data_IF_979343129689
#
_entry.id   IF_979343129689
#
_cell.length_a   1.000
_cell.length_b   1.000
_cell.length_c   1.000
_cell.angle_alpha   90.00
_cell.angle_beta   90.00
_cell.angle_gamma   90.00
#
_symmetry.space_group_name_H-M   'P 1'
#
loop_
_entity.id
_entity.type
_entity.pdbx_description
1 polymer ?
#
# COMPACT_ATOMS: atom_id res chain seq x y z
N UNK A 1 -16.39 -2.65 -26.28
CA UNK A 1 -16.87 -2.56 -25.20
C UNK A 1 -14.71 -2.91 -24.71
N UNK A 2 -15.32 -1.83 -23.37
CA UNK A 2 -14.27 -1.86 -22.60
C UNK A 2 -14.32 -3.22 -21.01
N UNK A 3 -13.23 -3.56 -21.04
CA UNK A 3 -12.89 -4.49 -19.94
C UNK A 3 -11.71 -4.18 -19.05
N UNK A 4 -12.16 -3.71 -17.67
CA UNK A 4 -11.28 -3.49 -16.58
C UNK A 4 -11.34 -4.42 -15.49
N UNK A 5 -9.93 -4.52 -15.21
CA UNK A 5 -9.35 -5.85 -13.93
C UNK A 5 -8.58 -5.05 -13.22
N UNK A 6 -8.80 -5.64 -12.04
CA UNK A 6 -7.71 -5.32 -10.71
C UNK A 6 -6.37 -6.09 -11.20
N UNK A 7 -5.14 -6.18 -10.37
CA UNK A 7 -4.20 -7.11 -10.19
C UNK A 7 -4.19 -7.64 -8.93
N UNK A 8 -4.92 -7.09 -8.42
CA UNK A 8 -4.10 -8.02 -6.49
C UNK A 8 -5.58 -8.91 -6.41
N UNK A 9 -5.27 -10.00 -6.31
CA UNK A 9 -6.94 -10.80 -5.82
C UNK A 9 -7.44 -11.15 -6.99
N UNK A 10 -7.28 -11.05 -8.38
CA UNK A 10 -7.93 -11.12 -9.80
C UNK A 10 -7.12 -12.10 -10.31
N UNK A 11 -6.06 -11.03 -11.04
CA UNK A 11 -5.30 -11.67 -11.67
C UNK A 11 -3.89 -11.96 -11.35
N UNK A 12 -3.40 -11.70 -10.35
CA UNK A 12 -2.40 -12.12 -9.37
C UNK A 12 -2.90 -12.46 -7.52
N UNK A 13 -2.44 -13.14 -7.03
CA UNK A 13 -2.81 -13.26 -5.59
C UNK A 13 -2.71 -12.19 -5.30
N UNK A 14 -3.58 -11.35 -3.97
CA UNK A 14 -3.26 -10.64 -3.04
C UNK A 14 -2.19 -10.92 -2.06
N UNK A 15 -1.23 -9.75 -1.95
CA UNK A 15 -0.47 -9.36 -1.06
C UNK A 15 -0.88 -8.70 0.18
N UNK A 16 -0.80 -10.32 1.33
CA UNK A 16 -0.82 -10.03 2.82
C UNK A 16 0.06 -9.20 3.53
N UNK A 17 -0.18 -8.80 4.46
CA UNK A 17 0.60 -7.15 4.93
C UNK A 17 1.14 -8.45 6.16
N UNK A 18 0.10 -9.33 6.71
CA UNK A 18 0.54 -10.17 7.73
C UNK A 18 2.07 -10.59 7.52
N UNK A 19 2.80 -10.61 6.96
CA UNK A 19 4.27 -11.22 6.92
C UNK A 19 4.99 -10.09 7.02
N UNK A 20 4.66 -8.60 6.40
CA UNK A 20 5.40 -7.81 7.13
C UNK A 20 5.13 -7.51 8.97
N UNK A 21 4.04 -7.84 9.60
CA UNK A 21 3.62 -7.51 10.66
C UNK A 21 4.44 -8.50 11.18
N UNK A 22 4.67 -9.87 11.03
CA UNK A 22 5.05 -11.10 11.70
C UNK A 22 6.72 -10.44 11.36
N UNK A 23 7.22 -10.06 10.69
CA UNK A 23 8.87 -9.42 10.39
C UNK A 23 9.02 -8.77 11.59
N UNK A 24 8.46 -7.48 11.33
CA UNK A 24 8.42 -6.68 12.36
C UNK A 24 8.05 -7.16 13.98
N UNK A 25 7.28 -8.17 14.16
CA UNK A 25 6.93 -8.43 15.61
C UNK A 25 6.46 -7.66 16.44
N UNK A 26 5.42 -6.78 15.60
CA UNK A 26 4.38 -5.92 15.97
C UNK A 26 2.89 -6.33 15.40
N UNK A 27 1.43 -5.81 16.73
CA UNK A 27 0.69 -5.75 16.02
C UNK A 27 0.68 -4.91 15.04
N UNK A 28 -0.52 -4.94 14.36
CA UNK A 28 -1.40 -4.11 12.88
C UNK A 28 -1.48 -2.60 13.85
N UNK A 29 -2.04 -2.69 14.98
CA UNK A 29 -2.31 -1.45 15.27
C UNK A 29 -0.94 0.05 15.87
N UNK A 30 -0.49 -1.25 16.43
CA UNK A 30 1.26 -0.58 16.57
C UNK A 30 1.70 -0.11 15.39
N UNK A 31 1.62 -0.99 14.44
CA UNK A 31 2.30 -0.50 13.20
C UNK A 31 1.77 0.99 12.62
N UNK A 32 0.28 0.83 12.59
CA UNK A 32 0.04 2.42 12.10
C UNK A 32 -0.32 3.00 12.92
N UNK A 33 -0.39 3.06 14.27
CA UNK A 33 0.37 3.88 15.72
C UNK A 33 1.62 5.00 15.17
N UNK A 34 2.67 3.81 15.05
CA UNK A 34 3.89 4.56 14.16
C UNK A 34 3.84 5.04 13.00
N UNK A 35 2.66 4.85 12.29
CA UNK A 35 2.89 5.25 10.57
C UNK A 35 1.97 6.85 10.71
N UNK A 36 0.91 6.71 11.93
CA UNK A 36 0.17 8.51 12.06
C UNK A 36 1.21 9.18 13.62
N UNK A 37 1.79 8.29 14.09
CA UNK A 37 2.62 9.60 15.26
C UNK A 37 3.00 10.89 15.55
N UNK A 38 3.53 11.07 14.00
CA UNK A 38 3.93 12.74 13.74
C UNK A 38 3.95 12.90 12.34
N UNK A 39 3.20 14.30 12.16
CA UNK A 39 3.23 14.56 10.52
C UNK A 39 2.68 13.89 9.69
N UNK A 40 2.31 13.86 8.37
CA UNK A 40 1.88 13.18 7.71
C UNK A 40 1.89 11.62 7.78
N UNK A 41 0.96 10.65 7.88
CA UNK A 41 0.56 9.52 7.35
C UNK A 41 1.23 8.92 6.87
N UNK A 42 2.18 8.12 7.23
CA UNK A 42 3.47 7.23 6.21
C UNK A 42 2.65 6.50 5.20
N UNK A 43 1.59 5.29 6.00
CA UNK A 43 0.42 4.54 4.92
C UNK A 43 0.37 5.18 3.50
N UNK A 44 -0.88 6.30 3.92
CA UNK A 44 -1.52 7.33 3.27
C UNK A 44 -0.64 7.99 2.03
N UNK A 45 0.49 7.97 2.53
CA UNK A 45 1.51 8.99 1.21
C UNK A 45 2.16 7.87 0.95
N UNK A 46 2.41 6.73 1.20
CA UNK A 46 2.85 5.55 0.44
C UNK A 46 2.27 4.87 -1.03
N UNK A 47 0.50 5.05 -0.32
CA UNK A 47 -0.38 4.34 -1.63
C UNK A 47 -1.08 5.71 -2.04
N UNK A 48 -0.88 6.73 -2.22
CA UNK A 48 -1.13 7.76 -3.30
C UNK A 48 0.41 8.34 -3.71
N UNK A 49 1.51 7.22 -3.66
CA UNK A 49 2.69 7.57 -4.38
C UNK A 49 3.11 8.67 -4.40
N UNK A 50 2.81 9.50 -2.74
CA UNK A 50 3.87 10.75 -2.44
C UNK A 50 4.98 10.36 -1.57
N UNK A 51 5.18 8.95 -1.38
CA UNK A 51 6.42 8.72 -0.56
C UNK A 51 6.76 7.01 -1.28
N UNK A 52 7.74 7.23 -1.16
CA UNK A 52 8.69 5.62 -2.06
C UNK A 52 8.37 4.41 -0.78
N UNK A 53 8.57 3.39 -0.95
CA UNK A 53 8.79 2.14 0.18
C UNK A 53 10.14 2.35 0.32
N UNK A 54 11.18 2.30 -0.17
CA UNK A 54 12.33 2.79 0.33
C UNK A 54 12.24 4.17 1.30
N UNK A 55 11.52 4.94 1.34
CA UNK A 55 11.45 6.48 1.99
C UNK A 55 10.49 5.79 3.43
N UNK A 56 9.46 5.30 3.37
CA UNK A 56 8.85 4.90 4.19
C UNK A 56 8.93 4.43 4.87
N UNK A 57 10.30 3.05 4.63
CA UNK A 57 10.54 2.18 5.61
C UNK A 57 12.22 3.73 6.27
N UNK A 58 12.32 3.92 5.52
CA UNK A 58 13.81 5.06 6.25
C UNK A 58 13.07 5.56 8.05
N UNK A 59 11.43 6.19 7.28
CA UNK A 59 10.77 7.49 8.29
C UNK A 59 10.27 6.52 9.27
N UNK A 60 9.64 5.43 8.54
CA UNK A 60 9.06 4.24 10.04
C UNK A 60 9.71 3.94 10.73
N UNK A 61 11.32 3.42 10.59
CA UNK A 61 12.23 3.25 11.35
C UNK A 61 12.62 4.57 12.42
N UNK A 62 12.36 5.91 11.73
CA UNK A 62 12.57 6.91 12.68
C UNK A 62 11.64 6.94 13.82
N UNK A 63 10.72 6.93 13.02
CA UNK A 63 8.93 6.87 14.13
C UNK A 63 8.86 5.80 15.43
N UNK A 64 9.22 4.64 14.69
CA UNK A 64 9.68 3.45 15.88
C UNK A 64 10.42 3.89 16.93
N UNK A 65 11.90 4.07 16.54
CA UNK A 65 12.59 4.85 17.51
C UNK A 65 12.37 5.67 18.37
N UNK A 66 11.73 6.97 17.92
CA UNK A 66 10.99 7.79 19.07
C UNK A 66 9.88 6.94 19.72
N UNK A 67 8.62 6.19 19.32
CA UNK A 67 8.00 6.21 20.36
C UNK A 67 8.57 5.33 20.94
N UNK A 68 9.57 4.35 20.73
CA UNK A 68 10.33 3.56 21.77
C UNK A 68 11.34 4.04 23.43
N UNK A 69 11.37 5.48 22.68
CA UNK A 69 12.13 6.29 23.50
C UNK A 69 11.38 7.07 24.44
N UNK A 70 10.12 7.28 24.05
CA UNK A 70 9.19 8.27 24.79
C UNK A 70 8.57 6.90 25.62
N UNK A 71 8.26 5.97 25.23
CA UNK A 71 7.72 4.62 26.23
C UNK A 71 9.11 4.63 27.28
N UNK A 72 10.03 4.97 27.16
CA UNK A 72 11.20 4.27 28.39
C UNK A 72 11.14 5.78 29.38
N UNK A 73 10.74 6.85 28.67
CA UNK A 73 11.06 8.05 29.58
C UNK A 73 9.93 8.26 30.38
N UNK A 74 8.58 7.49 30.04
CA UNK A 74 7.85 8.03 30.81
C UNK A 74 7.10 6.63 32.24
N UNK A 75 8.20 5.85 32.22
CA UNK A 75 8.11 5.20 33.27
C UNK A 75 8.73 6.20 34.83
N UNK A 76 8.43 7.13 34.46
CA UNK A 76 9.45 8.20 35.82
C UNK A 76 8.45 9.26 36.56
N UNK A 77 7.37 9.48 35.22
CA UNK A 77 6.32 10.36 35.42
C UNK A 77 5.10 10.47 34.88
N UNK A 78 3.48 10.23 35.13
CA UNK A 78 2.58 9.83 34.92
C UNK A 78 2.43 11.04 33.46
N UNK A 79 2.19 10.97 32.40
CA UNK A 79 1.28 12.12 31.30
C UNK A 79 0.44 11.88 31.02
N UNK A 80 -0.70 12.16 31.09
CA UNK A 80 -2.25 11.93 30.90
C UNK A 80 -1.61 12.98 29.87
N UNK A 81 -1.81 12.25 28.64
CA UNK A 81 -2.11 13.46 26.91
C UNK A 81 -3.64 12.30 26.56
N UNK A 82 -4.99 13.25 27.37
CA UNK A 82 -6.04 13.07 26.63
C UNK A 82 -6.12 13.87 25.03
N UNK A 83 -6.39 12.81 24.38
CA UNK A 83 -6.93 12.83 22.99
C UNK A 83 -8.13 13.17 23.12
N UNK A 84 -9.44 14.31 22.54
CA UNK A 84 -10.67 13.92 23.31
C UNK A 84 -11.03 13.24 22.00
N UNK A 85 -11.77 12.13 22.33
CA UNK A 85 -12.57 11.33 21.42
C UNK A 85 -12.35 10.49 21.47
N UNK A 86 -12.32 9.00 22.01
CA UNK A 86 -12.32 7.45 21.61
C UNK A 86 -12.17 6.85 22.75
N UNK A 87 -13.03 6.08 23.14
CA UNK A 87 -13.29 5.16 24.23
C UNK A 87 -11.87 4.23 24.78
N UNK A 88 -11.66 4.48 26.43
CA UNK A 88 -11.04 3.80 27.43
C UNK A 88 -11.04 2.65 27.10
N UNK A 89 -9.76 2.19 26.14
CA UNK A 89 -9.40 0.86 26.30
C UNK A 89 -8.07 0.80 26.31
N UNK A 90 -7.55 1.10 27.71
CA UNK A 90 -6.04 0.76 27.75
C UNK A 90 -5.60 0.18 27.37
N UNK A 91 -5.02 -0.18 25.95
CA UNK A 91 -4.22 -0.78 25.10
C UNK A 91 -2.46 -0.51 26.09
N UNK A 92 -2.43 -1.49 26.97
CA UNK A 92 -0.38 -1.19 27.60
C UNK A 92 0.06 -2.38 26.55
N UNK A 93 0.02 -1.92 25.06
CA UNK A 93 1.03 -2.21 23.94
C UNK A 93 2.14 -2.16 24.06
N UNK A 94 3.53 -2.69 24.53
CA UNK A 94 4.87 -2.41 24.45
C UNK A 94 4.84 -2.24 23.28
N UNK A 95 5.70 -0.99 22.93
CA UNK A 95 6.53 -1.08 21.45
C UNK A 95 7.41 -1.94 21.44
N UNK A 96 7.64 -2.88 20.66
CA UNK A 96 8.80 -3.84 20.70
C UNK A 96 10.02 -3.11 20.14
N UNK A 97 10.95 -3.87 20.73
CA UNK A 97 12.54 -3.26 20.39
C UNK A 97 12.93 -2.87 18.83
N UNK A 98 13.21 -1.68 18.60
CA UNK A 98 14.13 -1.47 17.60
C UNK A 98 14.96 -2.23 16.94
N UNK A 99 14.61 -2.68 15.38
CA UNK A 99 15.68 -3.55 15.04
C UNK A 99 15.84 -2.63 13.37
N UNK A 100 17.27 -2.84 12.75
CA UNK A 100 17.43 -2.20 11.75
C UNK A 100 16.91 -3.19 10.66
N UNK A 101 16.20 -2.51 10.03
CA UNK A 101 15.44 -2.51 8.62
C UNK A 101 15.68 -3.24 7.11
N UNK A 102 15.59 -3.79 6.36
CA UNK A 102 16.02 -3.58 5.12
C UNK A 102 15.16 -2.33 4.32
N UNK A 103 16.15 -2.16 3.87
CA UNK A 103 15.62 -0.96 2.70
C UNK A 103 14.06 -1.02 2.17
N UNK A 104 13.71 -2.11 1.48
CA UNK A 104 12.39 -2.30 1.37
C UNK A 104 11.64 -4.12 1.46
N UNK A 105 10.88 -3.30 2.93
CA UNK A 105 10.41 -5.14 3.31
C UNK A 105 9.04 -5.32 2.54
N UNK A 106 8.77 -4.52 1.70
CA UNK A 106 7.99 -4.68 0.72
C UNK A 106 7.54 -5.13 -0.48
N UNK A 107 9.02 -5.09 -0.48
CA UNK A 107 9.56 -5.78 -1.67
C UNK A 107 9.68 -7.20 -1.22
N UNK A 108 10.27 -7.52 -0.32
CA UNK A 108 10.80 -8.66 -0.06
C UNK A 108 9.56 -9.67 0.34
N UNK A 109 8.85 -9.37 0.77
CA UNK A 109 7.48 -10.56 1.14
C UNK A 109 6.52 -10.39 0.06
N UNK A 110 6.82 -9.59 -1.40
CA UNK A 110 5.81 -9.59 -2.24
C UNK A 110 6.48 -10.40 -3.36
N UNK A 111 5.49 -11.53 -3.25
CA UNK A 111 5.62 -12.71 -4.19
C UNK A 111 4.64 -13.17 -5.10
N UNK A 112 4.44 -12.07 -5.95
CA UNK A 112 2.68 -12.21 -6.57
C UNK A 112 2.61 -13.87 -7.49
N UNK A 113 1.70 -14.77 -7.50
CA UNK A 113 0.93 -15.33 -8.31
C UNK A 113 0.39 -15.43 -9.58
N UNK A 114 0.81 -15.33 -10.71
CA UNK A 114 -0.31 -15.46 -11.40
C UNK A 114 -1.98 -16.21 -11.37
N UNK A 115 -2.98 -15.87 -11.36
CA UNK A 115 -4.21 -16.93 -11.71
C UNK A 115 -4.19 -17.05 -13.32
N UNK A 116 -3.85 -18.06 -13.67
CA UNK A 116 -3.62 -18.22 -15.07
C UNK A 116 -5.27 -18.84 -15.60
N UNK A 117 -6.34 -18.72 -14.94
CA UNK A 117 -7.42 -18.55 -15.68
C UNK A 117 -7.97 -17.07 -15.63
N UNK A 118 -7.98 -16.17 -14.82
CA UNK A 118 -8.06 -15.23 -15.40
C UNK A 118 -7.10 -14.64 -16.77
N UNK A 119 -5.53 -14.57 -16.33
CA UNK A 119 -4.73 -14.42 -17.94
C UNK A 119 -4.89 -15.20 -19.11
N UNK A 120 -6.35 -16.41 -18.94
CA UNK A 120 -6.49 -16.97 -20.12
C UNK A 120 -8.02 -16.66 -21.16
N UNK A 121 -8.59 -15.55 -19.73
CA UNK A 121 -9.58 -15.09 -20.51
C UNK A 121 -9.51 -13.62 -20.30
N UNK A 122 -8.35 -13.06 -19.83
CA UNK A 122 -7.85 -11.61 -20.37
C UNK A 122 -7.52 -11.81 -22.21
N UNK A 123 -6.46 -12.71 -22.38
CA UNK A 123 -6.23 -12.98 -23.62
C UNK A 123 -7.25 -13.02 -24.94
N UNK A 124 -8.08 -14.09 -24.43
CA UNK A 124 -9.34 -13.79 -25.37
C UNK A 124 -9.98 -12.72 -25.22
N UNK A 125 -10.30 -12.04 -24.61
CA UNK A 125 -10.55 -10.29 -24.44
C UNK A 125 -10.28 -9.80 -25.09
N UNK A 126 -8.73 -9.98 -25.28
CA UNK A 126 -7.98 -8.75 -25.61
C UNK A 126 -7.81 -8.70 -27.24
N UNK A 127 -8.15 -9.87 -27.83
CA UNK A 127 -8.30 -10.15 -29.08
C UNK A 127 -9.74 -9.22 -29.74
N UNK A 128 -10.54 -8.94 -29.10
CA UNK A 128 -11.61 -7.85 -29.76
C UNK A 128 -12.28 -6.84 -29.12
N UNK A 129 -11.75 -6.81 -27.76
CA UNK A 129 -11.79 -5.56 -27.19
C UNK A 129 -11.14 -4.80 -26.54
N UNK A 130 -11.05 -4.21 -26.16
CA UNK A 130 -10.16 -3.03 -25.01
C UNK A 130 -10.57 -3.54 -23.51
N UNK A 131 -8.87 -4.20 -23.10
CA UNK A 131 -8.82 -4.81 -21.65
C UNK A 131 -7.74 -3.77 -21.08
N UNK A 132 -7.70 -3.18 -19.75
CA UNK A 132 -7.23 -2.52 -19.15
C UNK A 132 -7.05 -2.92 -17.99
N UNK A 133 -6.07 -2.42 -17.00
CA UNK A 133 -5.70 -3.08 -15.64
C UNK A 133 -6.34 -1.82 -15.00
N UNK A 134 -6.90 -2.19 -13.91
CA UNK A 134 -7.00 -0.61 -13.11
C UNK A 134 -6.36 -0.90 -11.77
N UNK A 135 -5.83 -0.59 -10.63
CA UNK A 135 -5.30 -1.41 -9.65
C UNK A 135 -4.41 -0.69 -8.71
N UNK A 136 -4.87 -0.30 -7.04
CA UNK A 136 -3.94 0.14 -6.18
C UNK A 136 -2.75 -0.55 -6.22
N UNK A 137 -1.92 0.26 -5.78
CA UNK A 137 -0.35 -0.52 -5.75
C UNK A 137 0.52 0.68 -5.22
N UNK A 138 1.71 -0.02 -4.77
CA UNK A 138 2.48 0.99 -4.07
C UNK A 138 3.78 0.59 -5.04
N UNK A 139 4.53 1.75 -5.01
CA UNK A 139 5.59 1.70 -6.10
C UNK A 139 6.67 0.16 -5.80
N UNK A 140 7.41 -0.39 -4.72
CA UNK A 140 7.55 -1.73 -5.30
C UNK A 140 7.11 -2.84 -5.47
N UNK A 141 5.72 -2.73 -5.32
CA UNK A 141 4.73 -4.21 -5.94
C UNK A 141 4.38 -3.78 -7.64
N UNK A 142 4.46 -2.26 -7.94
CA UNK A 142 4.39 -1.77 -8.99
C UNK A 142 5.48 -2.70 -10.03
N UNK A 143 6.96 -2.23 -9.11
CA UNK A 143 8.04 -2.97 -10.05
C UNK A 143 7.96 -4.19 -10.19
N UNK A 144 7.76 -4.70 -8.85
CA UNK A 144 7.25 -6.09 -9.39
C UNK A 144 6.84 -6.37 -10.01
N UNK A 145 5.65 -6.45 -10.29
CA UNK A 145 5.21 -6.38 -11.55
C UNK A 145 5.51 -6.44 -12.68
N UNK A 146 6.12 -5.02 -13.10
CA UNK A 146 6.81 -4.48 -14.51
C UNK A 146 8.13 -5.38 -15.00
N UNK A 147 8.62 -5.60 -13.86
CA UNK A 147 9.90 -6.48 -14.27
C UNK A 147 9.73 -7.64 -14.82
N UNK A 148 8.79 -8.27 -14.11
CA UNK A 148 7.76 -9.89 -14.30
C UNK A 148 6.86 -9.62 -15.56
N UNK A 149 7.12 -8.72 -15.82
CA UNK A 149 5.99 -8.12 -17.44
C UNK A 149 5.15 -8.64 -17.22
N UNK A 150 4.25 -8.68 -15.73
CA UNK A 150 2.50 -8.83 -15.35
C UNK A 150 2.00 -8.79 -15.73
N UNK A 151 2.06 -7.08 -16.74
CA UNK A 151 1.52 -5.76 -17.16
C UNK A 151 1.18 -5.97 -18.68
N UNK A 152 1.75 -7.25 -19.29
CA UNK A 152 1.71 -6.92 -20.85
C UNK A 152 0.89 -7.66 -21.06
N UNK A 153 -0.25 -8.20 -20.57
CA UNK A 153 -1.77 -8.73 -20.63
C UNK A 153 -2.78 -7.82 -21.15
N UNK A 154 -2.37 -6.52 -20.70
CA UNK A 154 -3.24 -5.36 -20.76
C UNK A 154 -3.06 -4.17 -21.70
N UNK A 155 -3.82 -3.88 -22.60
CA UNK A 155 -3.69 -2.49 -23.87
C UNK A 155 -3.02 -0.98 -22.94
N UNK A 156 -3.27 -1.06 -21.53
CA UNK A 156 -2.70 -0.03 -20.88
C UNK A 156 -2.95 -0.18 -19.09
N UNK A 157 -2.05 0.00 -18.84
CA UNK A 157 -2.23 -0.05 -16.86
C UNK A 157 -2.63 1.30 -16.01
N UNK A 158 -3.57 1.45 -15.38
CA UNK A 158 -3.78 2.47 -14.32
C UNK A 158 -3.33 1.89 -12.74
N UNK A 159 -2.37 2.62 -12.32
CA UNK A 159 -1.67 2.35 -11.00
C UNK A 159 -1.89 3.33 -10.23
N UNK A 160 -2.48 3.44 -9.04
CA UNK A 160 -2.61 4.62 -8.08
C UNK A 160 -1.77 5.21 -7.83
N UNK A 161 -0.33 4.44 -7.44
CA UNK A 161 0.63 5.25 -6.99
C UNK A 161 1.53 6.07 -7.95
N UNK A 162 0.83 5.49 -9.49
CA UNK A 162 1.86 6.47 -10.55
C UNK A 162 0.20 7.40 -10.96
N UNK A 163 -0.84 7.44 -10.91
CA UNK A 163 -1.53 8.45 -11.21
C UNK A 163 -1.91 9.64 -10.34
N UNK A 164 -2.24 9.41 -9.08
CA UNK A 164 -2.20 10.31 -7.87
C UNK A 164 -0.96 11.27 -7.55
N UNK A 165 -0.11 11.79 -8.84
CA UNK A 165 0.46 13.15 -8.76
C UNK A 165 -0.29 13.89 -9.48
N UNK A 166 -1.81 13.75 -10.03
CA UNK A 166 -3.03 14.51 -10.26
C UNK A 166 -4.64 14.05 -9.46
N UNK A 167 -4.66 14.88 -8.76
CA UNK A 167 -5.52 15.44 -8.05
C UNK A 167 -6.75 14.12 -7.47
N UNK A 168 -6.28 14.54 -5.82
CA UNK A 168 -7.32 13.97 -4.82
C UNK A 168 -8.61 13.66 -5.58
N UNK A 169 -9.01 12.77 -5.34
CA UNK A 169 -10.29 11.89 -5.22
C UNK A 169 -11.80 12.24 -5.35
N UNK A 170 -12.40 12.79 -6.33
CA UNK A 170 -13.29 12.68 -6.98
C UNK A 170 -13.75 11.57 -8.10
N UNK A 171 -12.87 11.31 -8.82
CA UNK A 171 -13.19 10.43 -10.13
C UNK A 171 -12.40 9.42 -9.88
N UNK A 172 -12.86 8.53 -8.91
CA UNK A 172 -12.07 7.20 -9.38
C UNK A 172 -12.68 6.24 -10.17
N UNK A 173 -13.80 6.36 -11.37
CA UNK A 173 -14.14 5.81 -11.91
C UNK A 173 -13.81 6.41 -13.47
N UNK A 174 -13.24 8.02 -13.27
CA UNK A 174 -13.49 8.79 -14.45
C UNK A 174 -12.84 8.86 -15.13
N UNK A 175 -11.01 8.75 -14.69
CA UNK A 175 -9.85 8.86 -15.33
C UNK A 175 -9.73 7.59 -15.94
N UNK A 176 -9.96 6.78 -15.80
CA UNK A 176 -9.85 4.94 -16.56
C UNK A 176 -10.47 5.44 -17.87
N UNK A 177 -11.86 6.09 -17.34
CA UNK A 177 -12.64 6.36 -18.94
C UNK A 177 -11.95 7.31 -19.76
N UNK A 178 -11.31 8.93 -18.95
CA UNK A 178 -11.04 9.56 -20.27
C UNK A 178 -9.89 9.43 -21.04
N UNK A 179 -8.57 8.34 -20.12
CA UNK A 179 -7.71 8.16 -20.98
C UNK A 179 -7.83 6.96 -22.11
N UNK A 180 -9.51 6.87 -22.12
CA UNK A 180 -9.41 5.48 -22.64
C UNK A 180 -10.18 5.65 -24.44
N UNK A 181 -10.49 7.20 -24.55
CA UNK A 181 -11.20 7.90 -25.65
C UNK A 181 -12.64 7.43 -25.85
N UNK A 182 -13.48 6.86 -24.91
CA UNK A 182 -14.50 6.93 -24.91
C UNK A 182 -15.47 7.85 -24.60
N UNK A 183 -16.08 8.64 -25.47
CA UNK A 183 -17.30 9.40 -25.23
C UNK A 183 -18.05 9.75 -23.88
N UNK A 184 -18.07 10.43 -22.84
CA UNK A 184 -18.83 9.95 -21.86
C UNK A 184 -20.59 10.37 -22.28
N UNK A 185 -21.13 9.29 -22.71
CA UNK A 185 -22.30 9.86 -22.63
C UNK A 185 -23.58 9.87 -21.41
#
# INVERSE_FOLDING_TARGET
MLFIFDMGGVVAEACYIDSVFKFLGMSEEIFYKICSCTGENLWSALETGRMSSVDFWKEFSRRWKLLSEQTRGNNGDKIETTMPGSDNMGLTCSVPPVKELPPDIFRLFFHPRLNEKTVAIIEKLRKKHRVVCGTNTIDSHWECHMERGDYRFFDQTYASNKICFIEQLHKRRIHCLSGCGLPLH
#
